data_IF_271005478039
#
_entry.id   IF_271005478039
#
_cell.length_a   1.000
_cell.length_b   1.000
_cell.length_c   1.000
_cell.angle_alpha   90.00
_cell.angle_beta   90.00
_cell.angle_gamma   90.00
#
_symmetry.space_group_name_H-M   'P 1'
#
loop_
_entity.id
_entity.type
_entity.pdbx_description
1 polymer ?
#
# COMPACT_ATOMS: atom_id res chain seq x y z
N UNK A 1 18.23 -12.38 3.08
CA UNK A 1 17.45 -11.12 3.58
C UNK A 1 18.33 -10.53 4.51
N UNK A 2 19.18 -8.97 3.56
CA UNK A 2 19.51 -8.17 4.70
C UNK A 2 18.29 -7.29 5.65
N UNK A 3 19.33 -6.51 5.89
CA UNK A 3 18.61 -5.40 7.55
C UNK A 3 18.20 -4.58 5.81
N UNK A 4 18.88 -4.19 4.58
CA UNK A 4 17.46 -3.27 4.14
C UNK A 4 16.16 -3.70 3.67
N UNK A 5 16.34 -4.59 2.91
CA UNK A 5 15.50 -5.22 2.46
C UNK A 5 13.98 -5.85 3.39
N UNK A 6 14.52 -5.79 4.95
CA UNK A 6 14.30 -6.16 6.49
C UNK A 6 12.79 -4.96 6.83
N UNK A 7 13.73 -3.19 6.27
CA UNK A 7 12.73 -2.07 6.09
C UNK A 7 12.10 -2.10 5.37
N UNK A 8 12.20 -2.35 3.90
CA UNK A 8 11.68 -2.53 2.51
C UNK A 8 10.05 -3.28 2.73
N UNK A 9 10.36 -4.46 3.50
CA UNK A 9 9.40 -4.93 3.96
C UNK A 9 8.10 -4.49 5.11
N UNK A 10 8.58 -4.28 5.80
CA UNK A 10 8.23 -3.34 6.70
C UNK A 10 7.53 -2.00 6.29
N UNK A 11 8.05 -1.55 5.01
CA UNK A 11 7.51 -0.28 4.60
C UNK A 11 5.88 -0.88 3.83
N UNK A 12 6.46 -1.95 3.40
CA UNK A 12 5.19 -2.31 2.30
C UNK A 12 3.99 -3.35 2.98
N UNK A 13 4.39 -3.66 4.34
CA UNK A 13 3.30 -3.72 5.18
C UNK A 13 2.53 -2.79 5.79
N UNK A 14 3.38 -1.65 6.12
CA UNK A 14 2.38 -0.21 6.82
C UNK A 14 1.68 0.28 5.11
N UNK A 15 2.15 0.08 4.08
CA UNK A 15 1.15 0.43 3.00
C UNK A 15 -0.44 -0.48 2.88
N UNK A 16 0.12 -1.69 3.32
CA UNK A 16 -0.85 -2.72 3.00
C UNK A 16 -1.97 -2.34 4.26
N UNK A 17 -1.37 -2.09 5.74
CA UNK A 17 -2.39 -1.37 6.96
C UNK A 17 -2.71 -0.11 6.56
N UNK A 18 -2.10 0.61 5.72
CA UNK A 18 -3.16 1.67 5.85
C UNK A 18 -4.05 1.68 4.72
N UNK A 19 -3.96 0.86 3.70
CA UNK A 19 -5.54 0.31 2.32
C UNK A 19 -6.40 0.19 3.17
N UNK A 20 -6.14 -1.26 4.58
CA UNK A 20 -7.20 -1.39 4.93
C UNK A 20 -7.92 -0.67 5.31
N UNK A 21 -7.16 0.41 6.25
CA UNK A 21 -7.53 1.74 7.09
C UNK A 21 -8.33 2.41 6.91
N UNK A 22 -7.30 2.90 5.09
CA UNK A 22 -8.46 3.33 3.96
C UNK A 22 -9.89 3.16 3.86
N UNK A 23 -9.86 1.63 3.57
CA UNK A 23 -10.91 1.15 3.22
C UNK A 23 -11.98 0.99 4.45
N UNK A 24 -11.61 1.01 5.92
CA UNK A 24 -12.56 0.72 7.13
C UNK A 24 -12.59 2.45 7.41
N UNK A 25 -12.23 3.20 7.12
CA UNK A 25 -12.37 5.12 6.70
C UNK A 25 -13.58 5.69 6.05
N UNK A 26 -13.37 4.57 4.73
CA UNK A 26 -14.45 5.15 3.86
C UNK A 26 -15.30 4.13 3.38
N UNK A 27 -15.51 2.97 3.45
CA UNK A 27 -15.90 2.15 2.98
C UNK A 27 -15.67 0.61 2.62
N UNK A 28 -16.26 -0.35 2.66
CA UNK A 28 -16.31 -1.24 1.38
C UNK A 28 -17.06 -1.08 0.25
N UNK A 29 -17.65 -0.61 -0.20
CA UNK A 29 -18.41 -1.00 -1.19
C UNK A 29 -17.96 0.11 -2.52
N UNK A 30 -18.12 -0.83 -3.43
CA UNK A 30 -17.73 -0.20 -5.17
C UNK A 30 -18.24 0.97 -5.22
N UNK A 31 -19.31 1.34 -5.05
CA UNK A 31 -19.97 2.35 -5.70
C UNK A 31 -19.16 3.72 -4.80
N UNK A 32 -19.17 3.22 -3.45
CA UNK A 32 -18.27 3.91 -2.51
C UNK A 32 -17.21 4.88 -2.70
N UNK A 33 -16.16 3.61 -3.19
CA UNK A 33 -14.70 4.28 -3.99
C UNK A 33 -14.93 4.85 -5.34
N UNK A 34 -15.74 4.67 -6.15
CA UNK A 34 -15.88 5.22 -7.30
C UNK A 34 -16.40 6.38 -7.02
N UNK A 35 -17.34 6.70 -6.49
CA UNK A 35 -17.77 7.98 -6.05
C UNK A 35 -16.94 8.80 -5.54
N UNK A 36 -15.94 8.80 -5.36
CA UNK A 36 -14.74 9.40 -4.07
C UNK A 36 -13.36 9.52 -4.68
N UNK A 37 -13.10 10.47 -4.85
CA UNK A 37 -11.99 10.72 -5.99
C UNK A 37 -10.92 10.37 -4.72
N UNK A 38 -10.98 11.05 -3.28
CA UNK A 38 -10.04 10.79 -2.22
C UNK A 38 -9.86 9.13 -1.77
N UNK A 39 -10.91 8.47 -1.60
CA UNK A 39 -10.41 7.27 -1.71
C UNK A 39 -9.63 6.66 -2.58
N UNK A 40 -10.10 6.98 -4.07
CA UNK A 40 -9.11 6.27 -5.31
C UNK A 40 -7.89 6.91 -5.30
N UNK A 41 -7.46 7.85 -4.57
CA UNK A 41 -6.31 8.37 -4.86
C UNK A 41 -5.32 8.06 -3.27
N UNK A 42 -6.00 7.47 -1.99
CA UNK A 42 -5.50 7.14 -0.99
C UNK A 42 -4.79 5.89 -1.52
N UNK A 43 -5.97 5.12 -2.18
CA UNK A 43 -5.69 3.51 -2.37
C UNK A 43 -4.49 3.39 -3.62
N UNK A 44 -4.89 4.30 -4.32
CA UNK A 44 -3.57 4.24 -5.31
C UNK A 44 -2.53 4.41 -5.11
N UNK A 45 -2.10 5.11 -4.04
CA UNK A 45 -0.94 6.29 -3.30
C UNK A 45 -0.36 5.07 -3.04
N UNK A 46 -1.43 4.46 -1.73
CA UNK A 46 -0.51 3.35 -0.74
C UNK A 46 0.12 2.01 -2.52
N UNK A 47 -0.67 1.64 -3.05
CA UNK A 47 -0.44 0.86 -4.23
C UNK A 47 0.85 0.67 -4.94
N UNK A 48 0.99 1.95 -5.19
CA UNK A 48 2.27 2.93 -6.18
C UNK A 48 3.63 2.39 -4.94
N UNK A 49 3.17 3.44 -3.67
CA UNK A 49 4.48 2.73 -2.82
C UNK A 49 4.61 1.67 -2.10
N UNK A 50 3.72 0.28 -2.28
CA UNK A 50 4.11 -1.05 -2.14
C UNK A 50 4.93 -1.33 -3.25
N UNK A 51 4.36 -1.09 -5.04
CA UNK A 51 5.55 -1.39 -6.15
C UNK A 51 6.67 -0.85 -6.11
N UNK A 52 7.34 0.12 -5.58
CA UNK A 52 8.60 1.12 -5.02
C UNK A 52 9.34 0.63 -3.85
N UNK A 53 8.64 0.57 -2.94
CA UNK A 53 9.27 -0.92 -2.41
C UNK A 53 9.76 -2.08 -2.79
N UNK A 54 8.97 -2.71 -3.37
CA UNK A 54 9.26 -4.13 -3.97
C UNK A 54 10.11 -4.07 -5.29
N UNK A 55 10.31 -2.64 -5.79
CA UNK A 55 11.59 -2.82 -6.85
C UNK A 55 12.69 -2.35 -6.24
N UNK A 56 12.64 -2.03 -4.98
CA UNK A 56 14.08 -1.81 -3.97
C UNK A 56 14.46 -2.80 -3.52
N UNK A 57 13.64 -4.35 -3.19
CA UNK A 57 14.28 -5.18 -2.83
C UNK A 57 15.76 -5.83 -3.50
N UNK A 58 16.69 -6.59 -2.66
CA UNK A 58 17.92 -7.04 -3.44
C UNK A 58 16.78 -8.04 -4.20
N UNK A 59 18.09 -8.61 -5.38
CA UNK A 59 17.84 -10.04 -6.02
C UNK A 59 18.69 -10.94 -5.48
N UNK A 60 18.55 -11.12 -4.08
CA UNK A 60 19.42 -12.17 -3.42
C UNK A 60 18.14 -12.99 -2.27
N UNK A 61 17.85 -13.83 -2.94
CA UNK A 61 16.84 -14.89 -2.09
C UNK A 61 17.70 -15.62 -0.98
#
# INVERSE_FOLDING_TARGET
MNAKDEKHIKKIIEYCEATASDIEYFGDDFNEYLANDHYQRACAFNIIQIGEYIGRLSDEF
#
